data_IF_134573643003
#
_entry.id   IF_134573643003
#
_cell.length_a   1.000
_cell.length_b   1.000
_cell.length_c   1.000
_cell.angle_alpha   90.00
_cell.angle_beta   90.00
_cell.angle_gamma   90.00
#
_symmetry.space_group_name_H-M   'P 1'
#
loop_
_entity.id
_entity.type
_entity.pdbx_description
1 polymer ?
#
# COMPACT_ATOMS: atom_id res chain seq x y z
N UNK A 1 30.35 1.17 48.35
CA UNK A 1 30.54 1.76 47.03
C UNK A 1 30.20 1.19 45.69
N UNK A 2 29.81 0.91 44.91
CA UNK A 2 29.99 0.34 43.60
C UNK A 2 29.96 1.10 42.69
N UNK A 3 31.65 1.00 42.26
CA UNK A 3 32.00 1.99 40.93
C UNK A 3 31.23 1.63 40.02
N UNK A 4 30.16 1.92 39.51
CA UNK A 4 29.42 2.21 38.25
C UNK A 4 30.58 2.54 37.07
N UNK A 5 30.86 1.89 36.27
CA UNK A 5 31.68 2.12 34.97
C UNK A 5 30.91 2.95 34.46
N UNK A 6 31.19 3.98 33.90
CA UNK A 6 30.25 5.02 32.99
C UNK A 6 30.17 3.62 31.67
N UNK A 7 29.01 3.69 31.49
CA UNK A 7 28.39 2.72 29.79
C UNK A 7 29.29 3.54 28.68
N UNK A 8 30.00 2.87 27.71
CA UNK A 8 30.58 3.19 26.80
C UNK A 8 29.29 3.74 25.72
N UNK A 9 29.76 4.66 24.70
CA UNK A 9 28.97 5.43 23.67
C UNK A 9 28.35 3.81 23.34
N UNK A 10 26.51 4.19 22.62
CA UNK A 10 26.63 3.33 22.12
C UNK A 10 26.99 2.58 20.90
N UNK A 11 26.99 1.51 20.19
CA UNK A 11 27.46 1.35 19.43
C UNK A 11 26.12 0.26 18.69
N UNK A 12 26.52 0.30 17.29
CA UNK A 12 25.30 -0.40 16.76
C UNK A 12 26.24 -1.53 15.80
N UNK A 13 26.19 -2.62 16.34
CA UNK A 13 26.65 -4.30 15.23
C UNK A 13 25.82 -4.54 13.98
N UNK A 14 24.53 -4.64 14.83
CA UNK A 14 23.81 -5.42 13.56
C UNK A 14 22.12 -4.43 13.25
N UNK A 15 22.04 -4.62 12.12
CA UNK A 15 20.32 -4.40 11.83
C UNK A 15 19.85 -5.56 11.09
N UNK A 16 18.65 -5.32 11.13
CA UNK A 16 17.81 -6.72 10.68
C UNK A 16 16.19 -6.57 10.78
N UNK A 17 15.80 -6.01 9.06
CA UNK A 17 16.43 -6.03 8.57
C UNK A 17 17.55 -5.45 7.74
N UNK A 18 18.53 -5.44 6.86
CA UNK A 18 19.36 -4.16 6.42
C UNK A 18 18.84 -3.36 5.32
N UNK A 19 17.99 -4.07 4.90
CA UNK A 19 17.20 -2.47 3.83
C UNK A 19 15.61 -2.69 3.73
N UNK A 20 15.00 -2.19 3.60
CA UNK A 20 13.61 -1.67 3.53
C UNK A 20 12.54 -0.44 2.74
N UNK A 21 11.44 -0.85 2.67
CA UNK A 21 10.90 0.08 2.51
C UNK A 21 10.31 1.47 3.84
N UNK A 22 9.72 2.46 3.62
CA UNK A 22 9.30 3.45 5.06
C UNK A 22 8.24 2.33 5.63
N UNK A 23 8.27 2.31 6.58
CA UNK A 23 7.39 1.64 7.77
C UNK A 23 8.02 0.49 8.25
N UNK A 24 8.91 -0.38 7.90
CA UNK A 24 9.15 -0.97 8.06
C UNK A 24 10.02 -1.50 9.44
N UNK A 25 9.89 -2.41 10.05
CA UNK A 25 10.25 -2.70 11.63
C UNK A 25 11.56 -3.09 11.34
N UNK A 26 12.75 -2.66 12.13
CA UNK A 26 14.05 -2.71 11.97
C UNK A 26 14.30 -3.35 13.46
N UNK A 27 15.39 -3.74 13.86
CA UNK A 27 15.41 -4.14 14.75
C UNK A 27 16.95 -4.30 14.98
N UNK A 28 17.47 -2.98 15.56
CA UNK A 28 18.89 -2.55 16.04
C UNK A 28 19.70 -3.48 17.05
N UNK A 29 20.50 -4.29 16.92
CA UNK A 29 21.73 -4.76 17.57
C UNK A 29 23.08 -4.31 17.89
N UNK A 30 23.38 -4.48 19.06
CA UNK A 30 24.67 -3.25 19.38
C UNK A 30 24.79 -3.63 21.05
N UNK A 31 25.70 -2.80 21.72
CA UNK A 31 26.24 -2.32 23.13
C UNK A 31 25.89 -1.04 23.63
N UNK A 32 25.90 -1.29 25.12
CA UNK A 32 25.58 0.17 25.30
C UNK A 32 24.43 0.59 24.93
N UNK A 33 23.14 0.02 24.45
CA UNK A 33 21.89 0.99 23.52
C UNK A 33 20.97 1.67 24.78
N UNK A 34 21.78 1.97 25.66
CA UNK A 34 20.64 2.36 27.00
C UNK A 34 20.77 0.93 28.28
N UNK A 35 20.18 1.63 29.74
CA UNK A 35 20.14 0.93 30.90
C UNK A 35 18.92 0.46 30.74
N UNK A 36 18.07 1.68 30.14
CA UNK A 36 16.39 1.53 30.59
C UNK A 36 15.98 2.03 29.53
N UNK A 37 14.45 2.13 29.39
CA UNK A 37 14.02 2.45 28.27
C UNK A 37 14.06 4.14 27.98
N UNK A 38 13.91 4.81 29.65
CA UNK A 38 14.07 5.93 29.46
C UNK A 38 15.73 6.92 29.46
N UNK A 39 16.34 6.20 29.63
CA UNK A 39 17.74 6.45 28.66
C UNK A 39 17.77 6.45 27.45
N UNK A 40 16.87 6.37 26.55
CA UNK A 40 16.68 6.45 25.07
C UNK A 40 16.35 7.72 24.97
N UNK A 41 17.16 8.84 24.54
CA UNK A 41 17.16 10.02 24.05
C UNK A 41 16.31 10.02 22.56
N UNK A 42 17.18 9.68 21.57
CA UNK A 42 16.77 10.01 20.53
C UNK A 42 17.52 8.86 19.92
N UNK A 43 16.81 8.48 18.78
CA UNK A 43 16.63 7.30 17.53
C UNK A 43 17.15 7.91 16.37
N UNK A 44 17.70 8.30 15.35
CA UNK A 44 17.60 8.38 14.01
C UNK A 44 18.17 7.48 13.45
N UNK A 45 17.47 6.62 12.05
CA UNK A 45 17.40 6.12 10.89
C UNK A 45 17.36 6.62 9.26
N UNK A 46 18.77 6.51 8.71
CA UNK A 46 18.82 7.73 7.44
C UNK A 46 18.17 8.56 7.56
N UNK A 47 18.86 9.80 9.25
CA UNK A 47 18.40 11.25 9.21
C UNK A 47 16.77 11.10 9.47
N UNK A 48 16.45 10.30 9.98
CA UNK A 48 14.46 10.04 9.56
C UNK A 48 14.81 9.80 11.86
N UNK A 49 13.99 10.71 12.10
CA UNK A 49 13.61 10.71 13.65
C UNK A 49 12.53 9.68 14.09
N UNK A 50 13.23 8.27 14.89
CA UNK A 50 12.20 7.13 14.75
C UNK A 50 12.09 6.67 16.23
N UNK A 51 12.51 7.61 17.15
CA UNK A 51 11.91 7.31 18.75
C UNK A 51 10.62 7.50 19.15
N UNK A 52 9.50 8.09 18.56
CA UNK A 52 8.41 7.48 18.75
C UNK A 52 8.46 6.03 18.34
N UNK A 53 8.72 5.75 17.77
CA UNK A 53 8.57 4.23 16.58
C UNK A 53 9.23 2.99 17.81
N UNK A 54 10.28 3.67 18.35
CA UNK A 54 11.30 2.62 19.26
C UNK A 54 10.91 1.95 20.53
N UNK A 55 11.06 1.20 20.53
CA UNK A 55 10.88 0.17 21.32
C UNK A 55 12.40 -0.75 21.93
N UNK A 56 12.66 -0.20 23.57
CA UNK A 56 14.34 -0.99 23.57
C UNK A 56 13.52 -2.33 24.54
N UNK A 57 14.26 -2.78 24.58
CA UNK A 57 14.23 -4.52 24.86
C UNK A 57 15.39 -4.68 25.53
N UNK A 58 16.47 -4.52 25.11
CA UNK A 58 17.71 -4.66 26.16
C UNK A 58 18.72 -3.37 25.54
N UNK A 59 19.94 -3.45 26.81
CA UNK A 59 21.12 -2.95 26.59
C UNK A 59 21.61 -2.92 25.17
N UNK A 60 21.31 -4.30 24.47
CA UNK A 60 21.96 -4.42 23.66
C UNK A 60 20.73 -4.58 22.23
N UNK A 61 19.49 -4.45 22.83
CA UNK A 61 18.84 -4.31 21.66
C UNK A 61 17.60 -3.41 21.49
N UNK A 62 16.79 -3.11 20.48
CA UNK A 62 16.42 -1.63 20.56
C UNK A 62 15.36 -2.24 18.82
N UNK A 63 14.21 -2.04 18.86
CA UNK A 63 13.19 -2.66 17.80
C UNK A 63 12.34 -1.15 17.19
N UNK A 64 12.38 -0.25 16.21
CA UNK A 64 11.91 0.38 15.87
C UNK A 64 11.46 0.86 14.04
N UNK A 65 9.93 1.29 13.85
CA UNK A 65 9.91 1.42 12.72
C UNK A 65 10.41 2.07 11.97
N UNK A 66 11.10 2.26 10.64
CA UNK A 66 11.58 3.06 9.53
C UNK A 66 10.43 4.46 9.36
N UNK A 67 10.70 5.63 10.25
CA UNK A 67 9.83 6.74 9.14
C UNK A 67 9.78 7.05 8.10
N UNK A 68 9.46 7.80 7.86
CA UNK A 68 9.26 8.83 6.13
C UNK A 68 10.64 8.84 5.94
N UNK A 69 11.42 7.90 5.26
CA UNK A 69 13.06 8.46 5.16
C UNK A 69 13.16 8.32 3.80
N UNK A 70 14.03 9.02 3.10
CA UNK A 70 14.18 9.20 1.41
C UNK A 70 14.90 8.17 0.58
N UNK A 71 14.34 7.98 -0.25
CA UNK A 71 15.45 6.64 -1.09
C UNK A 71 17.13 6.71 -0.80
N UNK A 72 17.73 6.02 -0.63
CA UNK A 72 19.06 6.09 -0.01
C UNK A 72 19.50 5.12 1.22
N UNK A 73 21.30 5.02 1.14
CA UNK A 73 21.56 4.86 1.78
C UNK A 73 22.14 5.91 2.85
N UNK A 74 21.49 5.28 4.18
CA UNK A 74 21.79 6.20 5.19
C UNK A 74 22.54 5.47 6.74
N UNK A 75 23.29 6.46 7.52
CA UNK A 75 23.78 6.03 9.26
C UNK A 75 22.70 5.56 10.56
N UNK A 76 22.97 4.75 11.21
CA UNK A 76 22.19 4.76 12.46
C UNK A 76 22.66 6.18 13.22
N UNK A 77 21.95 6.62 14.33
CA UNK A 77 22.72 7.45 15.17
C UNK A 77 21.45 7.43 16.47
N UNK A 78 22.06 6.70 17.62
CA UNK A 78 21.21 6.28 19.04
C UNK A 78 22.26 7.29 19.92
N UNK A 79 20.73 8.09 20.35
CA UNK A 79 21.55 8.99 21.53
C UNK A 79 20.86 8.43 22.93
N UNK A 80 22.02 8.11 23.64
CA UNK A 80 21.48 7.77 25.27
C UNK A 80 22.17 8.58 26.37
N UNK A 81 21.39 8.91 27.50
CA UNK A 81 21.54 9.89 28.41
C UNK A 81 22.75 9.49 29.36
N UNK A 82 22.90 8.22 29.50
CA UNK A 82 24.07 7.30 30.12
C UNK A 82 24.92 7.81 29.02
N UNK A 83 25.70 7.17 27.78
CA UNK A 83 26.58 7.11 26.89
C UNK A 83 26.53 7.94 25.76
N UNK A 84 25.89 8.69 25.86
CA UNK A 84 25.70 9.99 24.51
C UNK A 84 25.36 9.27 23.47
N UNK A 85 25.95 9.85 22.52
CA UNK A 85 25.92 9.60 20.89
C UNK A 85 26.52 8.38 20.42
N UNK A 86 25.91 7.49 20.13
CA UNK A 86 26.38 6.20 19.31
C UNK A 86 26.37 6.60 17.35
N UNK A 87 27.26 5.82 17.15
CA UNK A 87 26.91 6.07 15.61
C UNK A 87 27.36 4.41 15.22
N UNK A 88 26.46 4.03 14.10
CA UNK A 88 26.54 3.00 13.14
C UNK A 88 27.76 2.87 12.54
N UNK A 89 28.69 1.10 12.27
CA UNK A 89 29.56 1.28 11.21
C UNK A 89 28.63 0.90 10.11
N UNK A 90 27.20 0.16 10.63
CA UNK A 90 26.87 -0.53 9.46
C UNK A 90 25.80 0.44 8.83
N UNK A 91 25.47 0.60 7.73
CA UNK A 91 24.20 1.45 6.95
C UNK A 91 22.91 0.90 6.59
N UNK A 92 21.97 1.51 6.56
CA UNK A 92 20.49 1.05 6.32
C UNK A 92 20.55 1.80 5.06
N UNK A 93 19.83 0.93 4.20
CA UNK A 93 19.48 1.01 2.62
C UNK A 93 18.02 0.83 2.75
N UNK A 94 17.29 2.32 2.49
CA UNK A 94 15.89 2.72 2.19
C UNK A 94 15.78 2.61 0.56
N UNK A 95 14.75 1.73 0.31
CA UNK A 95 13.84 1.73 -1.58
C UNK A 95 12.66 1.98 -1.14
N UNK A 96 12.10 2.89 -1.62
CA UNK A 96 10.92 3.06 -2.46
C UNK A 96 10.34 1.92 -2.97
N UNK A 97 9.48 1.00 -2.57
CA UNK A 97 8.84 0.40 -3.70
C UNK A 97 7.88 0.91 -4.90
N UNK A 98 8.33 0.81 -6.22
CA UNK A 98 7.38 1.23 -7.25
C UNK A 98 6.32 0.33 -7.35
N UNK A 99 5.50 0.70 -7.02
CA UNK A 99 4.20 0.06 -6.97
C UNK A 99 3.72 -0.05 -8.56
N UNK A 100 3.63 -1.51 -8.97
CA UNK A 100 2.86 -1.45 -10.55
C UNK A 100 1.48 -0.97 -10.34
N UNK A 101 1.28 -0.62 -11.57
CA UNK A 101 -0.58 -0.59 -11.84
C UNK A 101 -1.54 -1.38 -11.65
N UNK A 102 -0.65 -2.90 -11.76
CA UNK A 102 -1.44 -4.01 -11.57
C UNK A 102 -0.76 -4.87 -10.32
N UNK A 103 -0.22 -4.41 -9.28
CA UNK A 103 0.18 -5.03 -8.39
C UNK A 103 -0.95 -5.06 -6.89
N UNK A 104 -1.45 -6.16 -6.61
CA UNK A 104 -2.32 -6.36 -5.82
C UNK A 104 -1.75 -5.67 -4.32
N UNK A 105 -2.74 -5.00 -4.21
CA UNK A 105 -2.43 -4.33 -2.44
C UNK A 105 -2.99 -4.96 -1.18
N UNK A 106 -3.04 -5.41 -0.48
CA UNK A 106 -3.96 -6.02 0.75
C UNK A 106 -3.87 -4.28 1.66
N UNK A 107 -3.25 -3.34 0.99
CA UNK A 107 -3.48 -2.26 2.16
C UNK A 107 -5.01 -1.38 1.17
N UNK A 108 -5.55 -1.74 2.14
CA UNK A 108 -7.19 -0.63 2.61
C UNK A 108 -6.80 0.81 2.27
N UNK A 109 -6.82 1.63 0.91
CA UNK A 109 -6.71 3.33 1.83
C UNK A 109 -7.64 3.43 2.35
N UNK A 110 -7.72 4.59 2.83
CA UNK A 110 -8.59 5.23 3.75
C UNK A 110 -9.42 6.29 2.75
N UNK A 111 -10.22 5.60 1.89
CA UNK A 111 -11.17 6.34 0.89
C UNK A 111 -11.94 7.76 1.70
N UNK A 112 -11.51 7.88 2.86
CA UNK A 112 -12.53 8.95 3.66
C UNK A 112 -11.43 10.41 3.42
N UNK A 113 -10.09 10.49 3.01
CA UNK A 113 -8.70 11.08 2.90
C UNK A 113 -8.54 11.21 1.36
N UNK A 114 -8.67 10.47 0.83
CA UNK A 114 -8.19 10.29 -0.92
C UNK A 114 -9.22 10.53 -2.07
N UNK A 115 -10.74 10.32 -1.40
CA UNK A 115 -11.98 10.42 -2.56
C UNK A 115 -12.68 11.71 -2.11
N UNK A 116 -12.40 12.48 -2.98
CA UNK A 116 -13.41 13.46 -2.81
C UNK A 116 -14.51 13.60 -2.57
N UNK A 117 -15.55 14.31 -1.41
CA UNK A 117 -16.66 13.78 -1.15
C UNK A 117 -16.66 12.85 0.02
N UNK A 118 -16.33 11.92 -0.08
CA UNK A 118 -16.23 11.14 1.02
C UNK A 118 -15.86 11.77 2.33
N UNK A 119 -15.52 12.79 2.69
CA UNK A 119 -15.24 13.43 3.96
C UNK A 119 -16.78 13.36 4.97
N UNK A 120 -17.48 13.02 4.03
CA UNK A 120 -19.02 13.66 5.13
C UNK A 120 -19.08 11.79 5.82
N UNK A 121 -18.50 10.89 5.51
CA UNK A 121 -18.59 9.98 6.20
C UNK A 121 -17.95 9.65 7.79
N UNK A 122 -17.26 10.65 7.67
CA UNK A 122 -15.90 10.79 9.04
C UNK A 122 -17.35 11.24 10.31
N UNK A 123 -18.42 12.00 9.78
CA UNK A 123 -18.78 12.30 10.87
C UNK A 123 -19.76 11.75 11.63
N UNK A 124 -20.02 9.97 10.43
CA UNK A 124 -21.09 8.61 11.04
C UNK A 124 -19.83 8.57 11.83
N UNK A 125 -20.47 8.19 13.31
CA UNK A 125 -19.68 7.43 14.57
C UNK A 125 -19.55 6.28 13.52
N UNK A 126 -18.30 5.56 13.99
CA UNK A 126 -18.65 4.12 13.68
C UNK A 126 -19.27 3.61 15.21
N UNK A 127 -20.22 2.69 15.08
CA UNK A 127 -20.84 2.04 15.91
C UNK A 127 -19.71 1.27 16.66
N UNK A 128 -19.23 1.92 18.27
CA UNK A 128 -18.42 1.16 18.90
C UNK A 128 -19.23 0.32 19.78
N UNK A 129 -19.28 -0.97 19.16
CA UNK A 129 -19.83 -1.83 19.71
C UNK A 129 -19.89 -2.26 21.17
N UNK A 130 -18.83 -1.25 22.00
CA UNK A 130 -18.68 -1.52 23.44
C UNK A 130 -20.04 -0.73 24.01
N UNK A 131 -20.53 0.16 24.33
CA UNK A 131 -21.80 0.40 24.29
C UNK A 131 -23.29 -0.34 24.58
N UNK A 132 -23.93 -0.49 25.90
CA UNK A 132 -24.87 -1.67 25.68
C UNK A 132 -26.15 -0.68 24.93
N UNK A 133 -27.41 -0.94 24.41
CA UNK A 133 -28.05 -0.41 23.92
C UNK A 133 -28.70 0.74 24.70
N UNK A 134 -29.33 0.18 26.23
CA UNK A 134 -29.45 0.87 27.30
C UNK A 134 -28.72 2.04 27.38
N UNK A 135 -27.18 2.06 26.95
CA UNK A 135 -26.36 3.36 27.14
C UNK A 135 -26.09 2.92 28.92
N UNK A 136 -26.43 1.89 29.71
CA UNK A 136 -26.31 1.52 30.56
C UNK A 136 -24.62 0.87 30.54
N UNK A 137 -23.87 1.04 32.05
CA UNK A 137 -22.50 0.09 32.39
C UNK A 137 -23.06 -1.15 32.70
N UNK A 138 -22.70 -2.26 31.54
CA UNK A 138 -23.13 -3.72 31.96
C UNK A 138 -21.47 -4.22 32.45
N UNK A 139 -21.60 -4.76 33.54
CA UNK A 139 -21.07 -5.60 34.88
C UNK A 139 -20.69 -6.43 33.84
N UNK A 140 -19.50 -7.04 32.87
CA UNK A 140 -18.91 -8.37 32.82
C UNK A 140 -19.08 -9.36 33.50
N UNK A 141 -18.78 -9.10 34.58
CA UNK A 141 -18.66 -10.20 36.07
C UNK A 141 -20.04 -10.73 35.94
N UNK A 142 -21.04 -9.68 36.18
CA UNK A 142 -22.59 -10.36 36.06
C UNK A 142 -23.69 -11.05 35.34
N UNK A 143 -22.86 -11.53 34.17
CA UNK A 143 -24.12 -12.19 33.30
C UNK A 143 -24.37 -13.74 33.91
N UNK A 144 -25.95 -13.56 33.32
CA UNK A 144 -26.38 -15.06 33.26
C UNK A 144 -25.49 -16.22 32.26
N UNK A 145 -25.54 -17.28 33.32
CA UNK A 145 -25.01 -18.93 32.82
C UNK A 145 -26.02 -18.67 31.07
N UNK A 146 -25.40 -18.97 30.11
CA UNK A 146 -25.73 -19.40 28.31
C UNK A 146 -26.07 -20.33 28.37
N UNK A 147 -26.17 -21.45 29.42
CA UNK A 147 -27.09 -22.79 29.53
C UNK A 147 -28.04 -22.70 29.97
N UNK A 148 -28.28 -21.89 31.04
CA UNK A 148 -29.72 -21.38 31.69
C UNK A 148 -30.80 -20.89 30.63
N UNK A 149 -30.73 -19.75 29.97
CA UNK A 149 -30.71 -19.09 28.98
C UNK A 149 -31.40 -20.15 27.51
N UNK A 150 -29.87 -20.72 27.33
CA UNK A 150 -30.62 -21.89 25.90
C UNK A 150 -31.33 -22.93 26.73
N UNK A 151 -32.11 -23.47 27.73
CA UNK A 151 -33.20 -24.12 27.72
C UNK A 151 -34.35 -23.58 27.98
N UNK A 152 -34.27 -22.38 28.38
CA UNK A 152 -35.51 -21.28 28.73
C UNK A 152 -36.05 -20.91 27.10
N UNK A 153 -35.21 -20.72 26.04
CA UNK A 153 -35.05 -20.27 24.41
C UNK A 153 -34.18 -21.26 24.07
N UNK A 154 -34.57 -22.28 23.87
CA UNK A 154 -34.21 -22.92 22.68
C UNK A 154 -33.48 -22.82 21.57
N UNK A 155 -34.32 -21.36 20.54
CA UNK A 155 -34.35 -21.02 19.10
C UNK A 155 -33.87 -19.71 19.16
N UNK A 156 -33.61 -19.25 20.71
CA UNK A 156 -33.04 -17.64 20.99
C UNK A 156 -31.54 -17.21 21.21
N UNK A 157 -31.27 -16.40 20.95
CA UNK A 157 -29.80 -15.83 21.21
C UNK A 157 -29.66 -14.24 21.49
N UNK A 158 -28.94 -13.73 22.00
CA UNK A 158 -28.40 -12.72 22.84
C UNK A 158 -27.35 -11.62 22.11
N UNK A 159 -27.19 -12.61 20.82
CA UNK A 159 -26.51 -11.98 19.73
C UNK A 159 -26.75 -10.86 18.66
N UNK A 160 -26.44 -9.70 18.73
CA UNK A 160 -27.40 -8.65 17.73
C UNK A 160 -27.51 -8.72 16.63
N UNK A 161 -26.57 -9.68 15.94
CA UNK A 161 -26.15 -9.95 14.33
C UNK A 161 -27.01 -11.01 13.89
N UNK A 162 -27.62 -11.65 14.74
CA UNK A 162 -28.20 -13.32 14.06
C UNK A 162 -29.76 -13.01 14.38
N UNK A 163 -30.68 -13.36 13.27
CA UNK A 163 -31.91 -13.29 13.14
C UNK A 163 -32.67 -14.19 14.18
N UNK A 164 -32.02 -14.90 15.02
CA UNK A 164 -32.63 -15.63 16.25
C UNK A 164 -32.59 -14.49 17.46
N UNK A 165 -32.22 -13.05 17.04
CA UNK A 165 -32.29 -12.08 18.33
C UNK A 165 -33.30 -12.51 19.29
N UNK A 166 -32.97 -12.77 20.24
CA UNK A 166 -34.40 -12.50 20.84
C UNK A 166 -34.19 -11.06 22.15
N UNK A 167 -35.23 -9.91 22.62
CA UNK A 167 -34.85 -9.26 23.61
C UNK A 167 -34.78 -8.96 24.43
N UNK A 168 -35.72 -10.57 25.16
CA UNK A 168 -36.22 -11.09 25.99
C UNK A 168 -34.47 -11.87 27.06
N UNK A 169 -33.82 -12.53 26.19
CA UNK A 169 -32.69 -12.71 26.21
C UNK A 169 -31.63 -11.88 26.28
N UNK A 170 -31.16 -10.59 25.62
CA UNK A 170 -30.43 -10.13 25.92
C UNK A 170 -30.83 -9.27 27.14
N UNK A 171 -31.71 -8.59 27.65
CA UNK A 171 -32.34 -8.41 28.94
C UNK A 171 -31.76 -8.87 30.39
N UNK A 172 -31.94 -10.83 30.02
CA UNK A 172 -31.75 -11.64 31.40
C UNK A 172 -30.14 -11.82 31.16
N UNK A 173 -29.70 -12.10 30.21
CA UNK A 173 -28.12 -12.07 29.92
C UNK A 173 -27.01 -11.22 30.63
N UNK A 174 -27.76 -9.31 30.46
CA UNK A 174 -26.77 -8.16 30.60
C UNK A 174 -27.23 -7.69 31.74
N UNK A 175 -28.76 -7.64 31.91
CA UNK A 175 -29.78 -6.53 32.76
C UNK A 175 -30.06 -7.35 33.84
N UNK A 176 -29.56 -8.19 34.21
CA UNK A 176 -30.68 -9.07 35.32
C UNK A 176 -30.51 -8.48 36.83
N UNK A 177 -29.37 -7.96 37.09
CA UNK A 177 -29.03 -7.30 38.19
C UNK A 177 -29.67 -5.34 38.61
N UNK A 178 -29.95 -5.10 37.44
CA UNK A 178 -30.25 -3.61 37.02
C UNK A 178 -31.77 -3.20 37.61
N UNK A 179 -31.97 -2.08 38.32
CA UNK A 179 -33.17 -1.93 39.22
C UNK A 179 -34.37 -1.25 37.71
N UNK A 180 -35.25 -1.33 38.23
CA UNK A 180 -36.52 -0.96 36.87
C UNK A 180 -36.31 0.53 36.43
N UNK A 181 -35.95 1.41 37.69
CA UNK A 181 -35.56 2.96 37.24
C UNK A 181 -34.87 3.25 36.17
N UNK A 182 -33.04 1.90 36.46
CA UNK A 182 -32.39 2.27 35.05
C UNK A 182 -32.79 1.90 34.25
N UNK A 183 -33.39 0.45 33.99
CA UNK A 183 -34.39 0.29 32.73
C UNK A 183 -35.37 1.17 32.00
N UNK A 184 -36.12 2.05 32.88
CA UNK A 184 -36.86 3.24 32.35
C UNK A 184 -35.59 4.24 32.12
N UNK A 185 -34.76 4.66 32.29
CA UNK A 185 -34.14 5.59 31.90
C UNK A 185 -33.71 4.98 30.20
N UNK A 186 -32.83 3.95 30.83
CA UNK A 186 -32.32 3.10 29.21
C UNK A 186 -33.33 2.91 28.07
N UNK A 187 -34.66 2.96 28.31
CA UNK A 187 -35.79 2.75 27.33
C UNK A 187 -35.97 4.20 26.87
N UNK A 188 -35.71 5.11 27.66
CA UNK A 188 -35.64 6.71 27.21
C UNK A 188 -34.67 7.14 26.51
N UNK A 189 -33.60 6.29 26.50
CA UNK A 189 -32.10 6.52 25.83
C UNK A 189 -32.33 5.52 24.52
N UNK A 190 -33.03 4.65 24.65
CA UNK A 190 -33.03 3.61 23.27
C UNK A 190 -33.97 4.28 22.41
N UNK A 191 -35.19 5.16 22.73
CA UNK A 191 -36.33 5.51 22.16
C UNK A 191 -35.91 6.90 21.31
N UNK A 192 -34.39 7.76 22.03
CA UNK A 192 -33.62 8.60 21.54
C UNK A 192 -32.55 8.48 20.61
N UNK A 193 -32.15 7.10 20.64
CA UNK A 193 -31.40 6.86 19.86
C UNK A 193 -31.83 6.05 18.45
N UNK A 194 -33.33 5.32 18.59
CA UNK A 194 -33.81 5.24 17.46
C UNK A 194 -34.11 6.12 16.66
N UNK A 195 -34.80 7.35 17.03
CA UNK A 195 -34.94 8.75 16.25
C UNK A 195 -33.94 9.32 15.70
N UNK A 196 -32.90 9.41 16.54
CA UNK A 196 -31.38 10.42 15.84
C UNK A 196 -31.00 8.77 14.47
N UNK A 197 -30.93 7.50 14.62
CA UNK A 197 -30.52 6.56 13.31
C UNK A 197 -31.57 6.94 12.37
N UNK A 198 -32.76 7.11 12.71
CA UNK A 198 -33.98 7.42 11.37
C UNK A 198 -33.57 8.85 10.85
N UNK A 199 -32.78 9.35 11.52
CA UNK A 199 -31.95 10.85 10.91
C UNK A 199 -30.78 10.64 9.79
N UNK A 200 -30.01 10.02 10.73
CA UNK A 200 -28.38 9.26 10.24
C UNK A 200 -28.78 8.79 8.72
N UNK A 201 -29.81 7.63 9.23
CA UNK A 201 -29.69 6.69 8.10
C UNK A 201 -30.40 7.21 6.74
N UNK A 202 -30.80 8.65 6.81
CA UNK A 202 -31.17 9.78 5.63
C UNK A 202 -30.00 10.40 4.94
N UNK A 203 -28.87 10.52 5.97
CA UNK A 203 -27.72 11.34 5.65
C UNK A 203 -26.70 10.65 5.46
N UNK A 204 -26.54 9.31 5.36
CA UNK A 204 -25.85 8.13 4.75
C UNK A 204 -26.36 7.95 3.21
N UNK A 205 -27.78 7.95 3.09
CA UNK A 205 -27.74 7.85 2.00
C UNK A 205 -27.79 8.66 0.77
N UNK A 206 -27.92 9.86 1.57
CA UNK A 206 -27.56 10.96 0.79
C UNK A 206 -26.15 11.05 0.74
N UNK A 207 -25.27 11.00 1.40
CA UNK A 207 -23.69 10.64 1.18
C UNK A 207 -23.10 10.00 -0.21
N UNK A 208 -24.42 8.77 0.12
CA UNK A 208 -23.68 7.98 -1.10
C UNK A 208 -24.62 7.79 -2.18
N UNK A 209 -24.99 8.78 -2.13
CA UNK A 209 -26.16 9.46 -3.60
C UNK A 209 -25.11 10.26 -4.20
N UNK A 210 -24.63 11.18 -3.35
CA UNK A 210 -23.51 12.30 -3.88
C UNK A 210 -22.22 11.73 -4.73
N UNK A 211 -21.57 10.25 -4.21
CA UNK A 211 -20.71 9.75 -4.86
C UNK A 211 -21.41 9.06 -6.08
N UNK A 212 -22.78 8.51 -6.61
CA UNK A 212 -22.86 7.64 -7.27
C UNK A 212 -23.34 9.00 -8.20
N UNK A 213 -23.87 10.16 -8.25
CA UNK A 213 -24.14 11.67 -9.06
C UNK A 213 -22.80 11.61 -9.46
N UNK A 214 -21.65 11.64 -8.60
CA UNK A 214 -20.16 12.12 -8.82
C UNK A 214 -19.56 11.50 -10.43
N UNK A 215 -20.27 10.21 -9.97
CA UNK A 215 -19.46 8.94 -10.98
C UNK A 215 -20.23 9.04 -12.13
N UNK A 216 -21.61 9.59 -12.25
CA UNK A 216 -22.65 9.71 -13.49
C UNK A 216 -21.66 11.17 -14.10
N UNK A 217 -21.88 11.84 -13.33
CA UNK A 217 -21.34 13.30 -13.84
C UNK A 217 -19.61 13.07 -14.72
N UNK A 218 -18.91 12.26 -13.78
CA UNK A 218 -17.45 11.59 -14.42
C UNK A 218 -17.51 10.96 -15.84
N UNK A 219 -18.72 9.91 -15.65
CA UNK A 219 -19.22 9.08 -16.79
C UNK A 219 -19.27 10.33 -18.11
N UNK A 220 -20.63 11.08 -17.81
CA UNK A 220 -20.67 12.07 -18.58
C UNK A 220 -19.59 12.88 -19.42
N UNK A 221 -19.20 13.88 -18.71
CA UNK A 221 -17.93 14.15 -19.28
C UNK A 221 -17.04 13.22 -20.18
N UNK A 222 -16.38 12.06 -19.47
CA UNK A 222 -16.08 11.20 -20.32
C UNK A 222 -16.34 10.71 -21.90
N UNK A 223 -17.86 10.69 -21.71
CA UNK A 223 -18.86 10.35 -23.23
C UNK A 223 -18.16 11.78 -23.91
N UNK A 224 -18.92 12.85 -23.34
CA UNK A 224 -18.87 14.06 -24.20
C UNK A 224 -17.57 13.97 -25.17
N UNK A 225 -16.52 14.27 -24.16
CA UNK A 225 -15.08 14.29 -24.77
C UNK A 225 -14.49 13.10 -25.37
N UNK A 226 -15.24 11.93 -25.37
CA UNK A 226 -14.67 10.51 -26.44
C UNK A 226 -15.48 11.13 -27.97
N UNK A 227 -16.72 11.57 -27.43
CA UNK A 227 -17.80 12.29 -28.68
C UNK A 227 -16.90 13.47 -29.72
N UNK A 228 -16.63 14.31 -29.11
CA UNK A 228 -15.51 15.61 -29.15
C UNK A 228 -14.66 14.79 -30.14
N UNK A 229 -13.95 13.93 -29.73
CA UNK A 229 -12.56 12.97 -29.95
C UNK A 229 -12.67 12.70 -31.13
N UNK A 230 -14.23 11.62 -31.22
CA UNK A 230 -14.41 11.10 -32.62
C UNK A 230 -14.76 11.83 -33.94
N UNK A 231 -15.11 13.15 -33.42
CA UNK A 231 -15.36 14.24 -34.68
C UNK A 231 -14.05 14.45 -34.86
N UNK A 232 -12.82 15.01 -33.90
CA UNK A 232 -11.72 15.78 -34.03
C UNK A 232 -10.50 14.79 -34.55
N UNK A 233 -10.47 13.70 -34.21
CA UNK A 233 -9.38 12.77 -34.85
C UNK A 233 -9.06 11.65 -35.62
N UNK A 234 -10.40 11.29 -36.48
CA UNK A 234 -10.37 10.57 -37.34
C UNK A 234 -10.85 9.24 -36.92
N UNK A 235 -11.56 9.11 -36.37
CA UNK A 235 -12.27 7.66 -35.22
C UNK A 235 -12.18 6.21 -36.59
N UNK A 236 -11.93 5.19 -36.16
CA UNK A 236 -11.05 4.60 -35.22
C UNK A 236 -9.55 5.31 -35.64
N UNK A 237 -8.80 5.65 -33.88
CA UNK A 237 -7.43 6.14 -34.36
C UNK A 237 -6.87 4.41 -34.34
N UNK A 238 -7.28 3.53 -34.10
CA UNK A 238 -6.59 2.43 -34.40
C UNK A 238 -6.46 1.83 -35.88
N UNK A 239 -7.35 2.59 -36.68
CA UNK A 239 -7.39 2.60 -38.13
C UNK A 239 -6.01 2.72 -38.73
N UNK A 240 -6.54 4.54 -38.23
CA UNK A 240 -5.44 5.42 -38.64
C UNK A 240 -3.95 4.90 -37.99
N UNK A 241 -3.51 4.44 -37.11
CA UNK A 241 -2.31 3.76 -36.67
C UNK A 241 -1.81 2.37 -37.32
N UNK A 242 -3.17 1.47 -37.86
CA UNK A 242 -2.46 0.30 -38.30
C UNK A 242 -2.25 0.49 -39.91
N UNK A 243 -2.94 2.00 -40.58
CA UNK A 243 -2.36 2.31 -41.56
C UNK A 243 -0.89 3.06 -42.03
N UNK A 244 -0.33 3.73 -41.04
CA UNK A 244 0.72 4.18 -40.69
C UNK A 244 1.55 3.08 -40.47
N UNK A 245 1.59 1.84 -39.49
CA UNK A 245 2.31 1.07 -39.33
C UNK A 245 2.38 0.02 -40.54
N UNK A 246 1.63 -0.15 -41.64
CA UNK A 246 1.30 -0.79 -42.69
C UNK A 246 2.26 0.19 -43.82
N UNK A 247 2.56 1.15 -43.73
CA UNK A 247 3.22 2.38 -44.51
C UNK A 247 4.35 1.72 -44.13
N UNK A 248 4.89 2.47 -42.65
CA UNK A 248 6.23 2.07 -42.55
C UNK A 248 6.65 0.79 -42.63
N UNK A 249 5.88 -0.44 -42.87
CA UNK A 249 5.96 -1.94 -43.10
C UNK A 249 6.54 -1.73 -44.44
N UNK A 250 6.08 -1.41 -45.81
CA UNK A 250 5.96 -1.44 -46.97
C UNK A 250 7.21 -0.74 -47.43
N UNK A 251 7.88 0.79 -46.56
CA UNK A 251 9.19 1.18 -46.73
C UNK A 251 9.73 0.46 -46.08
N UNK A 252 10.18 0.02 -45.16
CA UNK A 252 10.88 -0.72 -44.67
C UNK A 252 11.05 -2.06 -45.27
N UNK A 253 10.25 -2.77 -46.18
CA UNK A 253 10.75 -3.89 -46.93
C UNK A 253 11.12 -3.57 -48.24
N UNK A 254 10.86 -2.40 -48.69
CA UNK A 254 11.55 -1.93 -50.29
C UNK A 254 12.75 -1.25 -49.85
N UNK A 255 12.96 -0.61 -48.48
CA UNK A 255 14.78 -0.77 -47.97
C UNK A 255 15.54 -1.74 -48.20
N UNK A 256 15.07 -2.87 -47.55
CA UNK A 256 15.36 -4.54 -47.41
C UNK A 256 15.52 -4.95 -48.67
N UNK A 257 15.01 -4.91 -49.68
CA UNK A 257 14.73 -5.42 -50.69
C UNK A 257 16.16 -4.89 -51.85
N UNK A 258 16.04 -3.67 -51.81
CA UNK A 258 16.96 -2.68 -52.34
C UNK A 258 18.33 -2.74 -51.75
N UNK A 259 18.70 -3.18 -50.37
CA UNK A 259 20.18 -3.17 -49.76
C UNK A 259 20.42 -4.97 -50.09
N UNK A 260 19.25 -6.15 -50.17
CA UNK A 260 19.72 -7.28 -50.97
C UNK A 260 19.82 -7.58 -52.02
N UNK A 261 19.08 -6.94 -53.05
CA UNK A 261 19.65 -6.86 -54.36
C UNK A 261 20.94 -5.94 -54.22
N UNK A 262 21.43 -4.64 -54.14
CA UNK A 262 22.25 -4.50 -54.10
C UNK A 262 23.49 -5.39 -53.51
N UNK A 263 23.38 -6.11 -52.25
CA UNK A 263 24.33 -7.62 -51.93
C UNK A 263 24.99 -8.40 -52.99
N UNK A 264 23.99 -8.89 -53.44
CA UNK A 264 23.15 -10.15 -54.39
C UNK A 264 24.03 -9.33 -55.97
N UNK A 265 24.24 -7.98 -56.20
CA UNK A 265 24.78 -7.82 -57.65
C UNK A 265 26.29 -7.73 -57.06
N UNK A 266 26.94 -7.19 -55.82
CA UNK A 266 27.91 -7.42 -55.56
C UNK A 266 28.53 -8.80 -55.72
N UNK A 267 27.93 -9.63 -54.82
CA UNK A 267 28.46 -10.39 -55.10
C UNK A 267 28.51 -11.72 -55.91
N UNK A 268 27.45 -11.44 -57.69
CA UNK A 268 27.70 -12.15 -58.58
C UNK A 268 29.11 -11.52 -59.52
N UNK A 269 29.28 -9.56 -59.25
CA UNK A 269 29.88 -9.66 -59.78
C UNK A 269 31.47 -9.67 -59.12
N UNK A 270 31.87 -9.64 -57.91
CA UNK A 270 33.11 -10.54 -57.48
C UNK A 270 32.68 -11.71 -57.83
N UNK A 271 31.95 -12.48 -57.88
CA UNK A 271 31.82 -14.12 -58.84
C UNK A 271 32.59 -14.27 -59.96
N UNK A 272 32.05 -13.12 -60.96
CA UNK A 272 32.25 -13.03 -62.23
C UNK A 272 34.21 -12.32 -61.92
N UNK A 273 33.94 -11.41 -61.74
CA UNK A 273 35.82 -11.28 -61.31
C UNK A 273 36.77 -12.14 -61.08
N UNK A 274 36.05 -13.18 -59.89
CA UNK A 274 36.94 -14.15 -59.72
C UNK A 274 37.01 -15.46 -60.54
N UNK A 275 35.78 -15.80 -61.21
CA UNK A 275 35.94 -16.39 -62.68
C UNK A 275 36.40 -16.07 -63.38
N UNK A 276 36.24 -14.88 -64.25
CA UNK A 276 37.26 -14.68 -65.36
C UNK A 276 38.66 -14.55 -64.73
N UNK A 277 38.93 -14.09 -63.80
CA UNK A 277 40.37 -13.87 -63.13
C UNK A 277 41.12 -15.31 -62.99
N UNK A 278 40.07 -16.21 -62.89
CA UNK A 278 40.57 -18.14 -62.82
C UNK A 278 40.98 -18.65 -64.12
N UNK A 279 40.10 -17.88 -65.19
CA UNK A 279 39.81 -18.13 -66.86
C UNK A 279 41.48 -17.78 -66.78
N UNK A 280 41.81 -16.90 -66.69
CA UNK A 280 43.00 -15.56 -67.01
C UNK A 280 44.10 -15.97 -66.48
N UNK A 281 44.24 -17.04 -65.27
CA UNK A 281 45.36 -17.82 -64.72
C UNK A 281 45.45 -18.88 -65.32
N UNK A 282 44.23 -20.14 -66.01
CA UNK A 282 45.31 -21.03 -66.91
C UNK A 282 45.04 -20.98 -67.81
N UNK A 283 44.53 -19.29 -68.57
CA UNK A 283 45.67 -19.20 -70.17
C UNK A 283 46.92 -18.54 -69.90
N UNK A 284 47.41 -17.92 -68.75
CA UNK A 284 48.76 -18.28 -68.50
C UNK A 284 49.58 -18.45 -69.08
N UNK A 285 49.73 -18.06 -70.22
CA UNK A 285 51.12 -17.30 -71.05
C UNK A 285 50.59 -15.87 -71.00
N UNK A 286 51.56 -15.36 -70.94
CA UNK A 286 51.93 -13.95 -69.68
C UNK A 286 51.53 -13.20 -71.07
N UNK A 287 51.20 -12.16 -71.62
CA UNK A 287 51.60 -10.75 -71.52
C UNK A 287 50.79 -9.53 -71.03
N UNK A 288 51.51 -8.80 -70.17
CA UNK A 288 51.23 -7.64 -69.37
C UNK A 288 51.48 -6.80 -70.47
N UNK A 289 50.43 -5.91 -71.06
CA UNK A 289 50.43 -4.61 -71.28
C UNK A 289 48.94 -3.55 -70.82
N UNK A 290 50.24 -2.02 -70.34
CA UNK A 290 49.29 -1.41 -69.73
C UNK A 290 48.39 -0.26 -70.65
N UNK A 291 47.37 -0.19 -69.68
CA UNK A 291 46.66 1.43 -70.29
C UNK A 291 45.52 1.70 -69.15
#
# INVERSE_FOLDING_TARGET
MTTQRRPGAPVVTGLSPKEGIPGTQIVIRGENLGTDPSDLLALFICNTDCLVSAKWKSSSKIIARLGQAKRGVGDIAIVTRSGGRGTSEIKFRVFIEEVSPLQESSVWVDETHTVPGRNVVRSIPEANETDDMLGLKVDSNKKMDQAVLARTFPDGSGNRRMESFTPAWYLLENHKFTKIEDLRKGLENLKREAEKEKKTSKDVHKANLYALISCVDALHKLYTSIGEEKKTRGWPLTTNLNSKIEDAKHTADKLFKDVLSRKDALKINACYQHFVFNISRKDGQMQFEML
#
